data_IF_742875315953
#
_entry.id   IF_742875315953
#
_cell.length_a   1.000
_cell.length_b   1.000
_cell.length_c   1.000
_cell.angle_alpha   90.00
_cell.angle_beta   90.00
_cell.angle_gamma   90.00
#
_symmetry.space_group_name_H-M   'P 1'
#
loop_
_entity.id
_entity.type
_entity.pdbx_description
1 polymer ?
#
# COMPACT_ATOMS: atom_id res chain seq x y z
N UNK A 1 -27.42 0.59 61.59
CA UNK A 1 -28.41 -0.15 61.14
C UNK A 1 -28.31 -0.09 59.74
N UNK A 2 -28.46 -1.39 59.05
CA UNK A 2 -29.04 -2.68 58.67
C UNK A 2 -28.07 -2.90 57.48
N UNK A 3 -27.54 -4.06 56.78
CA UNK A 3 -27.74 -5.05 56.39
C UNK A 3 -27.92 -5.52 55.18
N UNK A 4 -27.08 -6.07 54.21
CA UNK A 4 -26.98 -6.61 53.06
C UNK A 4 -28.04 -7.77 52.72
N UNK A 5 -28.56 -7.94 51.70
CA UNK A 5 -27.77 -9.59 51.38
C UNK A 5 -27.77 -9.59 49.73
N UNK A 6 -26.54 -10.71 49.50
CA UNK A 6 -26.09 -11.61 48.84
C UNK A 6 -26.76 -12.13 47.71
N UNK A 7 -26.50 -12.38 46.41
CA UNK A 7 -27.53 -12.88 45.64
C UNK A 7 -26.40 -13.33 44.65
N UNK A 8 -25.84 -14.91 44.75
CA UNK A 8 -25.42 -15.69 43.84
C UNK A 8 -26.12 -16.53 43.29
N UNK A 9 -26.31 -16.15 41.35
CA UNK A 9 -26.97 -16.80 40.74
C UNK A 9 -25.79 -18.11 39.96
N UNK A 10 -25.59 -19.07 40.54
CA UNK A 10 -24.85 -19.97 38.90
C UNK A 10 -25.78 -20.08 38.32
N UNK A 11 -25.17 -19.80 36.82
CA UNK A 11 -25.97 -20.89 36.03
C UNK A 11 -25.40 -21.54 34.89
N UNK A 12 -25.34 -22.83 35.51
CA UNK A 12 -24.27 -23.96 34.71
C UNK A 12 -24.70 -24.06 33.36
N UNK A 13 -23.91 -24.50 32.55
CA UNK A 13 -23.53 -24.93 31.08
C UNK A 13 -24.08 -26.44 31.22
N UNK A 14 -25.31 -26.53 30.17
CA UNK A 14 -25.35 -27.92 30.05
C UNK A 14 -24.46 -28.83 28.45
N UNK A 15 -23.93 -29.30 28.60
CA UNK A 15 -22.37 -29.88 27.93
C UNK A 15 -23.71 -30.96 26.77
N UNK A 16 -23.88 -30.19 25.36
CA UNK A 16 -24.41 -31.00 24.42
C UNK A 16 -23.68 -32.06 23.62
N UNK A 17 -24.29 -32.89 23.75
CA UNK A 17 -23.59 -34.15 23.19
C UNK A 17 -23.68 -34.15 21.98
N UNK A 18 -22.23 -34.63 20.84
CA UNK A 18 -22.51 -34.59 19.89
C UNK A 18 -22.91 -36.41 19.33
N UNK A 19 -23.92 -36.38 18.47
CA UNK A 19 -24.41 -37.74 18.13
C UNK A 19 -23.12 -38.15 17.06
N UNK A 20 -22.91 -39.63 17.25
CA UNK A 20 -22.23 -40.66 16.63
C UNK A 20 -22.55 -40.64 15.26
N UNK A 21 -21.36 -40.96 14.47
CA UNK A 21 -22.00 -41.20 13.22
C UNK A 21 -21.70 -42.73 12.99
N UNK A 22 -23.18 -43.38 12.15
CA UNK A 22 -22.73 -44.78 12.07
C UNK A 22 -22.03 -45.26 10.66
N UNK A 23 -21.21 -46.14 10.86
CA UNK A 23 -20.49 -47.15 9.77
C UNK A 23 -21.64 -47.97 9.52
N UNK A 24 -21.81 -47.93 8.06
CA UNK A 24 -22.34 -48.13 6.77
C UNK A 24 -21.61 -48.79 5.71
N UNK A 25 -20.87 -50.13 5.24
CA UNK A 25 -21.14 -50.90 4.46
C UNK A 25 -21.05 -51.07 3.30
N UNK A 26 -20.09 -51.82 2.55
CA UNK A 26 -19.88 -52.05 1.37
C UNK A 26 -20.68 -52.73 0.28
N UNK A 27 -20.35 -52.33 -0.72
CA UNK A 27 -21.00 -51.85 -2.17
C UNK A 27 -20.29 -52.21 -3.11
N UNK A 28 -19.85 -53.18 -3.66
CA UNK A 28 -19.48 -53.95 -5.36
C UNK A 28 -19.67 -52.68 -6.18
N UNK A 29 -17.99 -53.21 -6.23
CA UNK A 29 -17.72 -53.45 -7.87
C UNK A 29 -18.87 -53.20 -8.95
N UNK A 30 -18.37 -52.18 -9.84
CA UNK A 30 -19.15 -52.33 -11.12
C UNK A 30 -17.81 -51.50 -12.22
N UNK A 31 -17.24 -52.46 -13.02
CA UNK A 31 -16.11 -52.13 -14.00
C UNK A 31 -17.11 -51.50 -14.94
N UNK A 32 -16.64 -50.30 -15.75
CA UNK A 32 -17.15 -50.01 -17.01
C UNK A 32 -16.19 -49.22 -17.57
N UNK A 33 -15.45 -50.13 -18.47
CA UNK A 33 -14.55 -49.85 -19.54
C UNK A 33 -15.16 -48.73 -20.81
N UNK A 34 -14.38 -47.50 -21.23
CA UNK A 34 -15.31 -46.58 -21.82
C UNK A 34 -14.39 -45.27 -22.37
N UNK A 35 -13.45 -45.21 -23.26
CA UNK A 35 -12.48 -44.56 -23.39
C UNK A 35 -13.06 -43.12 -23.44
N UNK A 36 -12.65 -41.73 -22.85
CA UNK A 36 -13.04 -40.64 -23.53
C UNK A 36 -11.95 -40.02 -22.85
N UNK A 37 -10.56 -40.05 -23.60
CA UNK A 37 -9.45 -39.15 -23.44
C UNK A 37 -10.10 -37.14 -23.65
N UNK A 38 -10.46 -36.81 -22.83
CA UNK A 38 -10.71 -35.66 -22.76
C UNK A 38 -9.40 -34.96 -22.76
N UNK A 39 -8.96 -33.70 -23.88
CA UNK A 39 -7.66 -32.72 -23.84
C UNK A 39 -7.91 -32.20 -22.68
N UNK A 40 -6.82 -32.41 -21.67
CA UNK A 40 -6.08 -31.48 -20.73
C UNK A 40 -6.24 -30.28 -21.21
N UNK A 41 -6.66 -29.13 -20.64
CA UNK A 41 -6.69 -27.89 -21.02
C UNK A 41 -5.41 -27.66 -19.87
N UNK A 42 -4.43 -28.20 -20.26
CA UNK A 42 -2.73 -27.41 -19.77
C UNK A 42 -2.75 -26.04 -20.52
N UNK A 43 -4.07 -25.15 -19.81
CA UNK A 43 -3.85 -23.49 -19.31
C UNK A 43 -2.49 -23.17 -18.73
N UNK A 44 -1.61 -23.83 -18.72
CA UNK A 44 -0.13 -23.07 -18.39
C UNK A 44 0.01 -21.69 -18.58
N UNK A 45 -0.90 -21.04 -17.69
CA UNK A 45 -0.95 -19.22 -18.00
C UNK A 45 1.39 -19.10 -17.48
N UNK A 46 1.67 -19.45 -18.26
CA UNK A 46 2.95 -18.71 -18.53
C UNK A 46 3.09 -17.37 -18.76
N UNK A 47 2.57 -17.28 -17.48
CA UNK A 47 3.23 -15.64 -16.69
C UNK A 47 4.11 -15.86 -16.78
N UNK A 48 5.16 -15.48 -18.32
CA UNK A 48 6.65 -15.02 -18.55
C UNK A 48 6.60 -13.84 -17.33
N UNK A 49 7.09 -14.34 -15.91
CA UNK A 49 7.38 -13.28 -15.06
C UNK A 49 8.65 -12.18 -15.87
N UNK A 50 7.77 -11.20 -16.60
CA UNK A 50 9.07 -10.52 -16.91
C UNK A 50 9.45 -9.71 -15.72
N UNK A 51 10.86 -9.76 -15.39
CA UNK A 51 11.45 -9.56 -14.31
C UNK A 51 11.39 -7.52 -14.13
N UNK A 52 10.29 -7.22 -14.04
CA UNK A 52 10.27 -5.75 -13.74
C UNK A 52 11.25 -5.67 -12.76
N UNK A 53 12.55 -5.04 -13.29
CA UNK A 53 13.44 -4.84 -12.40
C UNK A 53 13.29 -3.50 -11.02
N UNK A 54 12.36 -3.84 -10.15
CA UNK A 54 11.80 -3.56 -8.86
C UNK A 54 12.78 -3.14 -8.59
N UNK A 55 13.54 -1.57 -7.96
CA UNK A 55 14.03 -1.28 -7.36
C UNK A 55 13.52 -1.23 -5.87
N UNK A 56 14.03 -1.43 -4.91
CA UNK A 56 14.13 -1.28 -3.28
C UNK A 56 14.46 -0.26 -2.66
N UNK A 57 14.55 0.20 -1.49
CA UNK A 57 14.65 1.45 -0.60
C UNK A 57 14.46 1.14 0.51
N UNK A 58 15.55 1.09 1.39
CA UNK A 58 15.20 1.40 2.42
C UNK A 58 15.40 2.26 3.06
N UNK A 59 13.90 2.60 3.67
CA UNK A 59 13.82 4.39 4.45
C UNK A 59 14.26 4.18 5.98
N UNK A 60 14.17 3.38 7.16
CA UNK A 60 14.61 3.26 8.05
C UNK A 60 14.44 1.90 8.87
N UNK A 61 15.19 1.72 9.70
CA UNK A 61 15.12 0.52 10.59
C UNK A 61 15.56 1.10 12.12
N UNK A 62 14.79 0.46 12.99
CA UNK A 62 14.57 0.92 14.25
C UNK A 62 14.89 -0.71 14.92
N UNK A 63 15.78 -0.60 16.07
CA UNK A 63 15.52 -1.47 17.36
C UNK A 63 14.98 -1.45 18.12
N UNK A 64 13.61 -2.41 18.05
CA UNK A 64 12.70 -2.28 19.49
C UNK A 64 12.73 -3.46 20.56
N UNK A 65 12.52 -3.45 21.52
CA UNK A 65 12.47 -4.20 22.43
C UNK A 65 11.52 -4.77 23.45
N UNK A 66 10.78 -5.83 23.53
CA UNK A 66 9.76 -6.13 24.54
C UNK A 66 10.79 -6.63 26.03
N UNK A 67 10.36 -5.79 26.67
CA UNK A 67 10.96 -6.33 28.17
C UNK A 67 10.30 -7.65 28.93
N UNK A 68 10.61 -8.37 29.31
CA UNK A 68 9.95 -9.54 29.86
C UNK A 68 10.70 -10.12 31.03
N UNK A 69 10.26 -10.78 32.08
CA UNK A 69 10.94 -11.40 33.56
C UNK A 69 12.35 -11.99 32.77
N UNK A 70 13.21 -11.32 33.79
CA UNK A 70 14.62 -11.96 33.04
C UNK A 70 15.52 -10.92 31.75
N UNK A 71 15.04 -9.75 31.65
CA UNK A 71 15.49 -8.87 30.68
C UNK A 71 14.56 -8.31 29.24
N UNK A 72 15.09 -8.08 28.69
CA UNK A 72 15.01 -7.09 26.87
C UNK A 72 15.29 -8.40 25.88
N UNK A 73 14.24 -8.58 25.39
CA UNK A 73 14.09 -9.06 23.73
C UNK A 73 14.13 -8.36 22.98
N UNK A 74 15.16 -8.17 22.10
CA UNK A 74 15.39 -7.44 21.01
C UNK A 74 14.87 -8.06 19.84
N UNK A 75 14.67 -6.64 18.70
CA UNK A 75 14.25 -7.45 17.42
C UNK A 75 14.44 -6.05 16.63
N UNK A 76 14.15 -6.11 15.28
CA UNK A 76 14.45 -4.98 14.23
C UNK A 76 13.12 -4.64 13.46
N UNK A 77 13.04 -3.53 12.96
CA UNK A 77 11.81 -3.23 12.39
C UNK A 77 12.24 -2.68 11.07
N UNK A 78 12.18 -2.83 9.54
CA UNK A 78 12.52 -2.46 8.99
C UNK A 78 11.34 -1.36 8.21
N UNK A 79 11.37 -0.60 7.64
CA UNK A 79 10.58 -0.24 6.69
C UNK A 79 11.16 0.02 5.17
N UNK A 80 10.58 -0.45 4.28
CA UNK A 80 11.26 -0.71 2.63
C UNK A 80 9.94 -0.24 2.28
N UNK A 81 10.40 0.18 0.90
CA UNK A 81 9.43 0.64 -0.49
C UNK A 81 10.24 0.13 -1.53
N UNK A 82 9.49 -0.20 -2.50
CA UNK A 82 9.60 -0.94 -3.62
C UNK A 82 9.07 -0.01 -5.00
N UNK A 83 9.93 0.03 -6.07
CA UNK A 83 8.60 0.84 -7.38
C UNK A 83 9.45 -0.26 -8.34
N UNK A 84 9.03 0.45 -9.38
CA UNK A 84 9.56 -0.19 -10.73
C UNK A 84 9.85 1.50 -11.79
N UNK A 85 9.95 2.71 -11.29
CA UNK A 85 10.46 3.47 -11.65
C UNK A 85 9.39 4.06 -12.90
N UNK A 86 7.97 3.48 -12.95
CA UNK A 86 6.97 3.77 -13.80
C UNK A 86 5.51 4.38 -13.07
N UNK A 87 5.81 4.47 -12.23
CA UNK A 87 4.69 5.29 -11.56
C UNK A 87 3.71 4.10 -10.75
N UNK A 88 4.78 2.63 -10.31
CA UNK A 88 4.17 1.50 -9.26
C UNK A 88 5.07 2.01 -8.37
N UNK A 89 4.54 2.12 -7.17
CA UNK A 89 5.62 1.93 -5.69
C UNK A 89 4.33 0.98 -4.35
N UNK A 90 5.34 0.55 -4.07
CA UNK A 90 4.68 0.15 -2.61
C UNK A 90 5.47 0.35 -1.58
N UNK A 91 4.65 0.37 -0.63
CA UNK A 91 5.54 0.41 0.98
C UNK A 91 5.11 -1.02 1.93
N UNK A 92 6.06 -1.73 2.51
CA UNK A 92 5.91 -2.77 3.44
C UNK A 92 6.78 -2.25 4.90
N UNK A 93 6.12 -2.72 5.98
CA UNK A 93 7.19 -2.61 7.21
C UNK A 93 7.24 -4.07 7.32
N UNK A 94 8.26 -4.69 8.08
CA UNK A 94 8.76 -5.77 8.70
C UNK A 94 9.45 -5.95 9.85
N UNK A 95 9.34 -7.09 10.99
CA UNK A 95 10.15 -7.06 12.14
C UNK A 95 10.68 -8.69 12.12
N UNK A 96 12.01 -8.72 12.63
CA UNK A 96 12.88 -10.09 12.36
C UNK A 96 13.50 -9.94 13.74
N UNK A 97 14.12 -11.13 13.87
CA UNK A 97 15.54 -10.79 14.94
C UNK A 97 16.79 -10.04 14.59
N UNK A 98 16.71 -10.63 12.94
CA UNK A 98 18.04 -9.84 12.47
C UNK A 98 17.21 -8.99 11.38
N UNK A 99 18.57 -8.09 11.00
CA UNK A 99 18.12 -6.99 10.56
C UNK A 99 17.74 -7.35 8.96
N UNK A 100 18.43 -8.51 8.35
CA UNK A 100 18.34 -8.82 6.63
C UNK A 100 17.05 -9.23 6.68
N UNK A 101 16.87 -10.23 7.78
CA UNK A 101 15.14 -11.10 7.86
C UNK A 101 13.88 -10.00 7.69
N UNK A 102 14.16 -8.79 8.32
CA UNK A 102 13.21 -7.78 8.89
C UNK A 102 13.27 -7.06 7.37
N UNK A 103 14.32 -6.68 6.61
CA UNK A 103 14.46 -6.09 5.31
C UNK A 103 13.58 -7.02 4.36
N UNK A 104 14.26 -8.13 4.32
CA UNK A 104 13.47 -9.18 3.25
C UNK A 104 11.68 -9.73 3.67
N UNK A 105 10.76 -9.43 5.07
CA UNK A 105 9.73 -9.53 5.28
C UNK A 105 8.91 -7.83 4.35
N UNK A 106 9.75 -7.23 4.75
CA UNK A 106 9.38 -5.79 4.85
C UNK A 106 9.22 -5.62 3.05
N UNK A 107 10.17 -5.91 1.92
CA UNK A 107 10.29 -5.98 0.77
C UNK A 107 9.08 -6.50 0.04
N UNK A 108 9.23 -8.10 0.57
CA UNK A 108 7.66 -8.77 0.78
C UNK A 108 6.72 -8.53 0.77
N UNK A 109 6.01 -7.36 1.80
CA UNK A 109 4.89 -6.58 1.94
C UNK A 109 4.91 -5.87 1.19
N UNK A 110 5.87 -5.10 0.84
CA UNK A 110 5.66 -3.71 -0.14
C UNK A 110 5.11 -4.10 -1.50
N UNK A 111 6.19 -5.12 -1.96
CA UNK A 111 5.72 -6.20 -3.32
C UNK A 111 4.09 -6.31 -3.62
N UNK A 112 3.21 -6.70 -2.50
CA UNK A 112 2.19 -6.85 -2.35
C UNK A 112 1.53 -6.25 -2.00
N UNK A 113 1.74 -4.75 -1.82
CA UNK A 113 0.68 -3.89 -1.55
C UNK A 113 1.48 -2.39 -2.83
N UNK A 114 1.69 -3.01 -4.01
CA UNK A 114 2.27 -1.97 -4.82
C UNK A 114 0.56 -1.15 -5.46
N UNK A 115 0.88 -0.17 -5.51
CA UNK A 115 0.08 0.38 -6.15
C UNK A 115 0.22 1.42 -7.66
N UNK A 116 -0.09 1.74 -8.82
CA UNK A 116 0.33 2.43 -9.67
C UNK A 116 -0.76 3.82 -9.37
N UNK A 117 0.25 4.85 -10.37
CA UNK A 117 -0.17 6.20 -9.97
C UNK A 117 -0.07 6.93 -11.01
N UNK A 118 -0.91 7.66 -11.92
CA UNK A 118 -1.04 8.56 -12.86
C UNK A 118 0.01 9.55 -12.74
N UNK A 119 1.01 9.33 -13.75
CA UNK A 119 1.96 10.62 -13.56
C UNK A 119 1.97 11.78 -15.20
N UNK A 120 2.12 12.76 -14.67
CA UNK A 120 2.53 13.57 -16.07
C UNK A 120 3.31 13.77 -16.47
N UNK A 121 3.94 13.25 -18.08
CA UNK A 121 4.61 12.90 -18.82
C UNK A 121 5.78 11.96 -18.00
N UNK A 122 5.12 10.83 -17.04
CA UNK A 122 6.27 10.30 -16.67
C UNK A 122 6.97 10.73 -15.14
N UNK A 123 7.22 12.21 -15.51
CA UNK A 123 7.79 13.27 -14.29
C UNK A 123 7.40 13.80 -13.35
N UNK A 124 6.01 14.48 -13.49
CA UNK A 124 5.64 15.32 -12.25
C UNK A 124 3.90 14.75 -12.11
N UNK A 125 3.63 15.11 -11.02
CA UNK A 125 1.99 15.08 -10.50
C UNK A 125 1.06 15.91 -11.40
N UNK A 126 -0.14 15.79 -11.52
CA UNK A 126 -0.97 16.60 -12.65
C UNK A 126 -1.57 17.78 -11.84
N UNK A 127 -1.34 17.52 -10.34
CA UNK A 127 -1.69 19.18 -9.74
C UNK A 127 -0.90 18.54 -8.19
N UNK A 128 -1.33 19.31 -7.26
CA UNK A 128 -0.89 19.94 -6.22
C UNK A 128 -1.93 19.18 -5.13
N UNK A 129 -1.34 17.81 -4.34
CA UNK A 129 -2.20 17.46 -3.78
C UNK A 129 -1.59 17.71 -2.22
N UNK A 130 -2.67 17.17 -1.17
CA UNK A 130 -2.59 17.13 0.16
C UNK A 130 -3.14 15.69 0.68
N UNK A 131 -2.16 15.48 1.39
CA UNK A 131 -2.30 13.88 2.37
C UNK A 131 -2.20 14.15 3.87
N UNK A 132 -2.71 13.60 4.65
CA UNK A 132 -3.20 13.04 6.19
C UNK A 132 -2.69 11.57 6.29
N UNK A 133 -2.22 11.23 6.98
CA UNK A 133 -2.28 10.08 7.89
C UNK A 133 -1.55 10.17 9.25
N UNK A 134 -2.86 10.17 10.18
CA UNK A 134 -2.29 10.20 11.84
C UNK A 134 -2.18 11.75 12.12
N UNK A 135 -0.85 11.75 12.61
CA UNK A 135 -0.52 13.67 13.08
C UNK A 135 0.55 14.13 11.78
N UNK A 136 0.78 12.79 10.33
CA UNK A 136 1.66 13.50 9.36
C UNK A 136 0.77 13.81 8.67
N UNK A 137 1.14 14.86 8.05
CA UNK A 137 0.42 15.95 7.48
C UNK A 137 1.69 16.21 5.66
N UNK A 138 1.61 16.18 4.64
CA UNK A 138 2.08 16.26 3.24
C UNK A 138 1.26 17.45 2.70
N UNK A 139 2.42 18.23 1.88
CA UNK A 139 1.64 18.93 0.61
C UNK A 139 2.81 18.52 -0.27
N UNK A 140 2.21 18.31 -1.85
CA UNK A 140 2.87 17.61 -2.85
C UNK A 140 2.31 18.80 -3.97
N UNK A 141 3.44 19.35 -4.35
CA UNK A 141 3.31 20.12 -5.54
C UNK A 141 3.92 19.70 -6.65
N UNK A 142 3.35 20.01 -7.80
CA UNK A 142 3.60 19.84 -9.12
C UNK A 142 4.94 21.15 -9.62
N UNK A 143 5.87 20.51 -10.52
CA UNK A 143 7.01 21.41 -10.33
C UNK A 143 7.53 21.32 -11.99
N UNK A 144 7.98 22.27 -12.17
CA UNK A 144 8.11 22.18 -13.96
C UNK A 144 9.25 21.33 -14.28
N UNK A 145 9.79 21.32 -15.45
CA UNK A 145 11.00 20.45 -15.77
C UNK A 145 12.36 21.26 -15.30
N UNK A 146 13.24 20.07 -14.71
CA UNK A 146 14.87 20.52 -14.34
C UNK A 146 14.65 21.24 -13.10
N UNK A 147 14.05 21.23 -11.90
CA UNK A 147 13.17 21.35 -10.52
C UNK A 147 14.12 20.52 -9.65
N UNK A 148 13.95 19.10 -9.90
CA UNK A 148 14.16 18.05 -9.65
C UNK A 148 13.42 17.83 -8.46
N UNK A 149 13.90 16.49 -7.35
CA UNK A 149 13.71 16.11 -6.17
C UNK A 149 13.78 16.56 -5.04
N UNK A 150 12.78 17.89 -4.42
CA UNK A 150 13.04 18.61 -3.27
C UNK A 150 12.28 17.96 -2.52
N UNK A 151 11.88 17.06 -1.56
CA UNK A 151 11.18 16.70 -0.65
C UNK A 151 12.61 16.11 0.83
N UNK A 152 11.74 15.91 1.99
CA UNK A 152 12.35 15.49 3.07
C UNK A 152 12.78 13.69 2.64
N UNK A 153 13.53 13.21 3.43
CA UNK A 153 13.71 11.80 3.20
C UNK A 153 13.49 11.11 2.80
N UNK A 154 12.07 10.40 3.71
CA UNK A 154 10.85 9.36 3.67
C UNK A 154 10.29 9.50 2.58
N UNK A 155 9.74 11.05 2.00
CA UNK A 155 9.52 11.51 1.14
C UNK A 155 10.00 11.65 -0.28
N UNK A 156 11.29 11.76 -0.22
CA UNK A 156 11.97 11.43 -1.25
C UNK A 156 12.36 10.09 -2.11
N UNK A 157 12.68 9.23 -1.04
CA UNK A 157 12.45 8.04 -1.21
C UNK A 157 11.26 7.23 -2.00
N UNK A 158 10.15 7.83 -1.32
CA UNK A 158 9.05 7.40 -2.38
C UNK A 158 9.05 7.69 -3.90
N UNK A 159 8.99 9.46 -3.74
CA UNK A 159 9.25 9.87 -5.43
C UNK A 159 10.12 8.97 -6.28
N UNK A 160 12.00 8.33 -5.65
CA UNK A 160 12.53 7.83 -6.16
C UNK A 160 12.03 6.81 -6.74
N UNK A 161 11.56 5.78 -6.25
CA UNK A 161 11.34 4.60 -6.43
C UNK A 161 10.06 4.38 -7.25
N UNK A 162 9.54 5.31 -7.48
CA UNK A 162 8.18 5.90 -8.24
C UNK A 162 8.65 6.09 -9.56
N UNK A 163 9.82 6.84 -9.91
CA UNK A 163 10.66 7.19 -11.06
C UNK A 163 9.79 9.20 -11.24
N UNK A 164 9.28 9.84 -10.13
CA UNK A 164 9.55 11.05 -10.25
C UNK A 164 10.60 11.91 -10.18
N UNK A 165 10.55 12.83 -11.27
CA UNK A 165 11.95 13.52 -11.82
C UNK A 165 11.67 15.39 -10.92
N UNK A 166 10.64 15.69 -11.15
CA UNK A 166 10.60 16.74 -10.41
C UNK A 166 8.77 16.93 -9.49
N UNK A 167 9.30 17.36 -8.40
CA UNK A 167 7.99 17.56 -7.49
C UNK A 167 8.87 18.51 -6.34
N UNK A 168 8.17 19.25 -5.58
CA UNK A 168 8.14 20.00 -4.67
C UNK A 168 7.67 19.45 -3.15
N UNK A 169 7.89 19.06 -2.25
CA UNK A 169 7.27 18.01 -1.41
C UNK A 169 7.48 18.49 0.21
N UNK A 170 6.28 19.39 1.03
CA UNK A 170 6.83 19.62 2.48
C UNK A 170 6.06 18.42 2.97
N UNK A 171 6.77 18.43 4.41
CA UNK A 171 6.20 17.54 5.81
C UNK A 171 5.91 18.59 6.84
N UNK A 172 4.44 18.44 7.48
CA UNK A 172 3.59 19.18 7.57
C UNK A 172 3.22 18.03 8.86
N UNK A 173 3.83 18.92 10.47
CA UNK A 173 3.37 18.18 11.84
C UNK A 173 4.30 16.81 12.26
N UNK A 174 4.18 15.68 12.15
CA UNK A 174 4.78 14.73 12.31
C UNK A 174 6.27 13.90 11.67
N UNK A 175 7.17 14.06 11.94
CA UNK A 175 8.80 13.99 11.64
C UNK A 175 8.65 11.98 11.75
N UNK A 176 7.94 11.45 11.91
CA UNK A 176 7.81 9.89 11.93
C UNK A 176 7.92 9.44 10.65
N UNK A 177 8.73 8.62 9.86
CA UNK A 177 8.98 7.94 9.06
C UNK A 177 7.76 7.17 8.44
N UNK A 178 7.02 6.80 9.37
CA UNK A 178 5.69 5.74 8.73
C UNK A 178 4.61 6.81 8.38
N UNK A 179 4.18 7.96 9.11
CA UNK A 179 3.31 8.62 9.10
C UNK A 179 3.39 9.33 7.55
N UNK A 180 5.14 9.62 7.40
CA UNK A 180 5.36 10.93 6.64
C UNK A 180 5.13 9.71 5.15
N UNK A 181 5.27 8.54 5.33
CA UNK A 181 5.29 7.40 3.84
C UNK A 181 3.38 7.24 3.72
N UNK A 182 3.04 6.92 4.84
CA UNK A 182 1.40 6.58 4.56
C UNK A 182 1.33 7.93 4.05
N UNK A 183 1.56 8.96 5.08
CA UNK A 183 0.78 9.85 4.83
C UNK A 183 0.61 10.76 2.89
N UNK A 184 2.43 10.22 1.91
CA UNK A 184 2.62 10.63 0.66
C UNK A 184 1.39 9.39 0.40
N UNK A 185 1.13 8.66 0.09
CA UNK A 185 0.69 7.07 -0.51
C UNK A 185 -0.75 7.84 -0.20
N UNK A 186 -1.39 8.38 0.74
CA UNK A 186 -3.03 9.16 0.61
C UNK A 186 -3.00 10.37 0.21
N UNK A 187 -2.19 11.27 0.13
CA UNK A 187 -1.86 12.02 -1.20
C UNK A 187 -2.17 11.47 -2.49
N UNK A 188 -1.21 10.27 -2.68
CA UNK A 188 -1.13 10.14 -4.04
C UNK A 188 -2.31 9.26 -4.40
N UNK A 189 -3.17 9.11 -3.64
CA UNK A 189 -4.61 8.43 -3.68
C UNK A 189 -5.39 8.86 -4.31
N UNK A 190 -5.28 10.40 -4.19
CA UNK A 190 -6.40 11.16 -4.35
C UNK A 190 -6.11 11.63 -5.74
N UNK A 191 -5.12 11.68 -6.16
CA UNK A 191 -4.88 12.26 -7.49
C UNK A 191 -5.58 11.28 -8.86
N UNK A 192 -6.03 12.54 -9.37
CA UNK A 192 -6.82 12.27 -10.52
C UNK A 192 -6.01 12.67 -11.42
N UNK A 193 -6.35 12.19 -12.79
CA UNK A 193 -5.67 12.17 -14.28
C UNK A 193 -6.61 12.92 -14.89
N UNK A 194 -6.19 13.97 -16.08
CA UNK A 194 -7.46 14.80 -16.56
C UNK A 194 -8.47 13.97 -17.33
N UNK A 195 -7.79 12.81 -18.04
CA UNK A 195 -8.43 11.64 -18.49
C UNK A 195 -9.74 11.21 -17.36
N UNK A 196 -9.13 10.66 -16.32
CA UNK A 196 -10.17 10.63 -15.46
C UNK A 196 -11.17 11.70 -15.20
N UNK A 197 -11.08 12.60 -14.92
CA UNK A 197 -11.67 13.69 -15.09
C UNK A 197 -13.01 13.73 -16.39
N UNK A 198 -12.02 13.87 -16.95
CA UNK A 198 -12.63 14.30 -18.36
C UNK A 198 -14.22 12.98 -18.44
N UNK A 199 -13.78 11.89 -18.24
CA UNK A 199 -14.51 10.91 -18.29
C UNK A 199 -15.58 10.95 -17.54
N UNK A 200 -15.34 11.06 -16.19
CA UNK A 200 -16.57 11.39 -15.15
C UNK A 200 -17.88 12.94 -15.53
N UNK A 201 -16.99 13.49 -16.20
CA UNK A 201 -17.74 15.01 -16.32
C UNK A 201 -18.72 15.11 -17.87
N UNK A 202 -18.19 13.71 -18.96
CA UNK A 202 -18.78 13.34 -20.15
C UNK A 202 -18.48 14.24 -21.29
N UNK A 203 -16.53 15.41 -20.87
CA UNK A 203 -15.94 16.67 -21.82
C UNK A 203 -14.91 15.69 -22.58
N UNK A 204 -14.45 15.87 -23.30
CA UNK A 204 -13.19 16.36 -23.61
C UNK A 204 -12.12 16.46 -22.79
N UNK A 205 -11.10 16.02 -22.95
CA UNK A 205 -9.33 16.02 -22.35
C UNK A 205 -9.23 17.84 -22.56
N UNK A 206 -9.21 18.27 -24.00
CA UNK A 206 -8.90 19.08 -24.47
C UNK A 206 -9.48 20.41 -23.96
N UNK A 207 -10.93 20.77 -23.00
CA UNK A 207 -11.79 21.37 -22.80
C UNK A 207 -11.58 21.53 -21.13
N UNK A 208 -10.52 20.85 -20.70
CA UNK A 208 -10.35 20.82 -19.19
C UNK A 208 -9.19 21.34 -18.76
N UNK A 209 -7.96 20.93 -19.95
CA UNK A 209 -6.15 21.55 -20.07
C UNK A 209 -7.21 22.58 -20.26
N UNK A 210 -7.42 22.93 -21.60
CA UNK A 210 -7.31 24.41 -22.11
C UNK A 210 -7.85 25.61 -20.71
N UNK A 211 -8.40 25.83 -19.93
CA UNK A 211 -8.79 26.42 -19.00
C UNK A 211 -8.02 26.84 -18.30
N UNK A 212 -7.13 25.44 -18.05
CA UNK A 212 -6.42 26.13 -16.64
C UNK A 212 -4.88 26.85 -17.29
N UNK A 213 -4.50 26.22 -18.79
CA UNK A 213 -3.76 26.74 -19.32
C UNK A 213 -4.22 28.85 -19.55
N UNK A 214 -5.62 29.50 -19.57
CA UNK A 214 -5.65 30.52 -19.48
C UNK A 214 -5.80 31.34 -18.30
N UNK A 215 -6.61 30.36 -17.39
CA UNK A 215 -6.24 30.42 -15.86
C UNK A 215 -4.77 31.02 -15.38
N UNK A 216 -3.81 30.13 -16.10
CA UNK A 216 -2.44 30.50 -15.41
C UNK A 216 -2.06 31.58 -15.77
N UNK A 217 -2.50 31.76 -17.15
CA UNK A 217 -2.11 32.78 -18.38
C UNK A 217 -2.62 34.20 -17.75
N UNK A 218 -3.75 34.24 -17.37
CA UNK A 218 -4.29 35.47 -16.01
C UNK A 218 -4.31 35.93 -15.36
N UNK A 219 -3.30 34.82 -14.39
CA UNK A 219 -2.56 34.78 -13.37
C UNK A 219 -1.48 35.64 -13.36
N UNK A 220 -0.82 35.55 -14.35
CA UNK A 220 0.27 35.59 -14.50
C UNK A 220 0.23 36.96 -14.93
N UNK A 221 -0.31 37.51 -15.94
CA UNK A 221 -0.92 38.56 -16.29
C UNK A 221 -1.29 39.74 -15.30
N UNK A 222 -1.46 39.26 -13.88
CA UNK A 222 -1.56 39.80 -12.90
C UNK A 222 -0.89 40.11 -11.71
N UNK A 223 0.21 39.60 -11.78
CA UNK A 223 1.19 39.62 -11.13
C UNK A 223 2.68 40.52 -11.79
N UNK A 224 2.09 41.18 -12.86
CA UNK A 224 3.11 42.00 -14.10
C UNK A 224 2.29 43.27 -13.81
#
# INVERSE_FOLDING_TARGET
>A
MARTPTGTSDRGNPRGERPGNPRGERGSRREREGGGKAPGRDGGRDRGEREEELVDKLVHINRVAKVVKGGRRFAFAALVLVGDNKGRVGYGSGKAREVPEAIRKATDAAKRNMIRFPLREGRTLHHDLYGRFGAGKVILRAAPAGTGIIAGGPMRAVFETMGIQDIVAKSVGSNNPHNMVKATFAALQTMTSPRAVAAKRGKKVGDIIGRREEGAAAAASKEA
#
